data_IF_284149516112
#
_entry.id   IF_284149516112
#
_cell.length_a   1.000
_cell.length_b   1.000
_cell.length_c   1.000
_cell.angle_alpha   90.00
_cell.angle_beta   90.00
_cell.angle_gamma   90.00
#
_symmetry.space_group_name_H-M   'P 1'
#
loop_
_entity.id
_entity.type
_entity.pdbx_description
1 polymer ?
#
# COMPACT_ATOMS: atom_id res chain seq x y z
N UNK A 1 15.58 -15.92 -6.14
CA UNK A 1 14.71 -15.52 -5.47
C UNK A 1 14.63 -13.85 -6.42
N UNK A 2 13.57 -13.50 -7.06
CA UNK A 2 13.93 -12.46 -8.21
C UNK A 2 12.87 -11.18 -7.78
N UNK A 3 13.14 -11.23 -6.33
CA UNK A 3 12.21 -10.11 -6.03
C UNK A 3 13.01 -8.77 -5.53
N UNK A 4 12.98 -7.86 -6.16
CA UNK A 4 14.08 -6.62 -5.37
C UNK A 4 13.99 -6.31 -3.95
N UNK A 5 12.64 -6.08 -3.10
CA UNK A 5 12.36 -5.77 -2.32
C UNK A 5 12.91 -6.94 -1.15
N UNK A 6 12.88 -8.18 -1.25
CA UNK A 6 13.55 -9.10 -0.77
C UNK A 6 15.35 -9.26 -0.86
N UNK A 7 15.65 -8.58 -1.66
CA UNK A 7 17.00 -8.16 -2.14
C UNK A 7 17.74 -6.58 -1.27
N UNK A 8 16.03 -5.85 -0.82
CA UNK A 8 16.85 -5.18 -0.27
C UNK A 8 16.91 -5.41 1.81
N UNK A 9 15.69 -6.15 1.70
CA UNK A 9 15.48 -7.02 3.15
C UNK A 9 16.86 -7.57 3.59
N UNK A 10 17.77 -8.64 2.50
CA UNK A 10 18.55 -9.31 2.84
C UNK A 10 20.13 -8.51 3.01
N UNK A 11 19.95 -7.12 2.40
CA UNK A 11 21.24 -6.74 2.34
C UNK A 11 20.75 -5.10 2.41
N UNK A 12 21.65 -4.55 3.36
CA UNK A 12 21.00 -3.10 3.81
C UNK A 12 22.40 -2.29 3.29
N UNK A 13 23.13 -2.72 2.22
CA UNK A 13 23.96 -2.44 1.57
C UNK A 13 23.49 -1.40 0.21
N UNK A 14 22.84 -1.75 -0.24
CA UNK A 14 22.45 -0.81 -1.67
C UNK A 14 21.69 0.24 -1.21
N UNK A 15 21.84 1.34 -2.29
CA UNK A 15 21.66 2.96 -1.85
C UNK A 15 19.90 2.97 -1.53
N UNK A 16 19.68 2.50 -0.74
CA UNK A 16 17.73 2.38 -0.40
C UNK A 16 18.15 3.45 0.86
N UNK A 17 17.08 4.74 0.16
CA UNK A 17 16.96 5.67 1.70
C UNK A 17 15.80 5.44 2.62
N UNK A 18 16.77 4.04 3.36
CA UNK A 18 15.52 3.39 4.11
C UNK A 18 15.09 4.46 5.50
N UNK A 19 13.76 4.10 5.74
CA UNK A 19 13.71 5.39 6.62
C UNK A 19 12.80 4.52 8.21
N UNK A 20 12.80 3.35 8.04
CA UNK A 20 12.60 2.39 9.30
C UNK A 20 12.72 1.13 7.95
N UNK A 21 13.25 0.06 9.44
CA UNK A 21 13.68 -1.26 9.44
C UNK A 21 13.53 -2.12 10.76
N UNK A 22 12.72 -2.84 11.35
CA UNK A 22 12.53 -3.64 12.21
C UNK A 22 11.61 -5.28 11.55
N UNK A 23 11.22 -6.12 12.97
CA UNK A 23 11.00 -7.35 12.76
C UNK A 23 9.48 -7.76 11.67
N UNK A 24 8.38 -6.52 11.67
CA UNK A 24 7.66 -6.32 10.63
C UNK A 24 7.59 -5.83 9.42
N UNK A 25 8.52 -4.90 9.35
CA UNK A 25 8.30 -3.93 8.24
C UNK A 25 9.65 -3.60 7.38
N UNK A 26 9.91 -3.06 6.11
CA UNK A 26 10.80 -2.35 5.72
C UNK A 26 10.14 -1.04 5.17
N UNK A 27 10.66 0.24 5.40
CA UNK A 27 9.92 1.27 4.32
C UNK A 27 11.25 2.38 4.08
N UNK A 28 10.93 2.42 2.61
CA UNK A 28 12.22 2.90 2.24
C UNK A 28 11.60 4.19 1.27
N UNK A 29 12.17 5.36 0.55
CA UNK A 29 11.54 6.34 -0.13
C UNK A 29 11.31 5.55 -1.57
N UNK A 30 10.22 5.61 -2.89
CA UNK A 30 10.33 5.01 -3.53
C UNK A 30 11.53 6.00 -4.72
N UNK A 31 12.05 4.89 -5.65
CA UNK A 31 12.53 5.13 -6.41
C UNK A 31 12.33 6.44 -7.61
N UNK A 32 11.20 6.41 -7.75
CA UNK A 32 10.33 7.00 -8.88
C UNK A 32 9.00 7.91 -8.02
N UNK A 33 9.28 9.03 -7.40
CA UNK A 33 8.19 9.16 -6.47
C UNK A 33 7.51 9.91 -7.00
N UNK A 34 6.01 10.07 -6.96
CA UNK A 34 5.04 11.03 -7.10
C UNK A 34 5.26 12.21 -6.43
N UNK A 35 5.52 12.50 -4.93
CA UNK A 35 6.25 13.54 -4.81
C UNK A 35 7.09 13.03 -3.73
N UNK A 36 8.23 14.06 -3.42
CA UNK A 36 8.88 13.87 -2.54
C UNK A 36 8.34 13.26 -0.91
N UNK A 37 9.21 12.57 -0.75
CA UNK A 37 8.33 11.79 0.76
C UNK A 37 7.36 10.78 0.52
N UNK A 38 7.49 10.07 -0.80
CA UNK A 38 6.72 8.79 -1.44
C UNK A 38 7.40 7.81 -0.74
N UNK A 39 7.01 7.01 0.02
CA UNK A 39 7.54 5.68 0.69
C UNK A 39 6.88 4.70 0.03
N UNK A 40 7.66 3.14 -0.08
CA UNK A 40 6.88 2.35 -0.08
C UNK A 40 7.40 1.63 1.35
N UNK A 41 6.38 0.88 1.95
CA UNK A 41 6.32 0.13 3.24
C UNK A 41 5.61 -1.31 2.56
N UNK A 42 6.68 -2.20 3.31
CA UNK A 42 6.66 -3.01 2.84
C UNK A 42 6.76 -4.43 3.95
N UNK A 43 6.26 -5.78 4.24
CA UNK A 43 6.60 -6.49 5.47
C UNK A 43 7.81 -7.42 5.00
N UNK A 44 8.82 -7.79 5.62
CA UNK A 44 9.40 -8.22 5.63
C UNK A 44 9.36 -9.76 5.64
N UNK A 45 8.49 -10.45 5.66
CA UNK A 45 7.78 -11.42 5.29
C UNK A 45 7.56 -11.23 3.15
N UNK A 46 7.78 -12.17 2.67
CA UNK A 46 7.75 -12.24 1.32
C UNK A 46 6.27 -12.58 1.00
N UNK A 47 5.06 -11.87 0.90
CA UNK A 47 4.08 -12.12 0.26
C UNK A 47 2.97 -11.33 -0.40
N UNK A 48 2.49 -11.70 -1.29
CA UNK A 48 2.38 -11.08 -2.96
C UNK A 48 1.35 -10.12 -3.09
N UNK A 49 0.30 -10.04 -2.26
CA UNK A 49 -0.74 -9.48 -2.24
C UNK A 49 -1.14 -9.32 -0.60
N UNK A 50 -2.29 -8.22 -0.55
CA UNK A 50 -2.62 -8.65 1.39
C UNK A 50 -3.42 -9.53 1.89
N UNK A 51 -4.13 -10.41 0.99
CA UNK A 51 -4.75 -11.79 1.06
C UNK A 51 -3.77 -13.03 1.13
N UNK A 52 -2.73 -12.62 1.06
CA UNK A 52 -1.25 -13.73 1.48
C UNK A 52 -0.64 -13.23 3.07
N UNK A 53 -1.18 -12.01 3.17
CA UNK A 53 -0.49 -11.59 4.61
C UNK A 53 -0.91 -12.41 5.55
N UNK A 54 -0.01 -12.87 7.02
CA UNK A 54 -0.90 -13.81 7.58
C UNK A 54 -1.68 -13.06 8.33
N UNK A 55 -3.10 -13.70 9.13
CA UNK A 55 -3.89 -12.36 9.34
C UNK A 55 -3.64 -11.63 10.93
N UNK A 56 -2.49 -12.17 11.73
CA UNK A 56 -2.07 -11.96 12.98
C UNK A 56 -0.72 -10.93 12.49
N UNK A 57 -0.18 -10.61 11.55
CA UNK A 57 0.85 -9.34 10.90
C UNK A 57 -0.56 -8.78 10.08
N UNK A 58 -1.60 -8.46 9.78
CA UNK A 58 -2.06 -7.23 9.40
C UNK A 58 -2.10 -6.10 10.44
N UNK A 59 -2.28 -6.27 11.73
CA UNK A 59 -2.06 -5.59 12.64
C UNK A 59 -0.95 -4.91 12.57
N UNK A 60 0.31 -5.59 12.98
CA UNK A 60 1.19 -5.01 13.26
C UNK A 60 2.17 -3.99 12.14
N UNK A 61 1.60 -4.77 10.72
CA UNK A 61 2.22 -4.16 9.72
C UNK A 61 1.68 -2.61 9.63
N UNK A 62 0.23 -2.75 9.87
CA UNK A 62 -0.37 -1.22 9.61
C UNK A 62 -0.45 -0.36 10.56
N UNK A 63 0.14 -0.82 11.69
CA UNK A 63 0.77 -0.08 12.77
C UNK A 63 2.27 0.61 12.63
N UNK A 64 3.06 -0.14 11.58
CA UNK A 64 3.91 0.88 10.19
C UNK A 64 3.60 1.65 9.51
N UNK A 65 2.39 1.29 8.71
CA UNK A 65 2.06 2.05 7.90
C UNK A 65 1.30 3.50 8.18
N UNK A 66 0.62 3.48 9.56
CA UNK A 66 -0.04 4.60 10.44
C UNK A 66 1.02 5.23 10.58
N UNK A 67 1.74 4.87 11.60
CA UNK A 67 3.32 5.75 12.12
C UNK A 67 4.05 6.57 10.75
N UNK A 68 4.37 5.85 9.91
CA UNK A 68 4.84 6.18 8.76
C UNK A 68 4.13 7.47 7.86
N UNK A 69 2.89 7.01 8.09
CA UNK A 69 1.69 7.81 7.65
C UNK A 69 2.15 9.92 7.93
N UNK A 70 1.76 9.29 9.56
CA UNK A 70 1.90 10.56 10.01
C UNK A 70 3.11 11.17 10.08
N UNK A 71 4.27 10.77 10.18
CA UNK A 71 5.87 11.15 9.96
C UNK A 71 5.91 11.26 8.41
N UNK A 72 5.41 10.94 7.58
CA UNK A 72 5.37 11.95 6.00
C UNK A 72 4.86 12.79 6.27
N UNK A 73 3.63 13.09 6.92
CA UNK A 73 3.03 14.41 6.79
C UNK A 73 4.03 15.59 7.74
N UNK A 74 4.52 15.27 8.67
CA UNK A 74 4.96 16.04 9.32
C UNK A 74 6.25 16.63 8.79
N UNK A 75 7.09 15.46 8.46
CA UNK A 75 8.56 15.95 7.53
C UNK A 75 8.44 16.83 6.22
N UNK A 76 7.41 16.45 5.86
CA UNK A 76 7.18 16.72 4.39
C UNK A 76 6.99 18.14 4.56
N UNK A 77 5.62 19.08 5.49
CA UNK A 77 5.09 19.58 6.01
C UNK A 77 3.77 19.55 5.52
N UNK A 78 3.16 18.60 5.00
CA UNK A 78 1.65 18.19 3.52
C UNK A 78 1.05 18.62 4.32
N UNK A 79 -0.28 18.78 3.62
CA UNK A 79 -1.30 19.00 4.40
C UNK A 79 -2.69 17.65 5.01
N UNK A 80 -1.80 16.93 3.92
CA UNK A 80 -2.52 15.04 4.24
C UNK A 80 -1.55 14.33 3.10
N UNK A 81 -2.16 13.24 3.17
CA UNK A 81 -1.45 12.16 2.43
C UNK A 81 -2.59 10.88 1.93
N UNK A 82 -1.97 10.16 0.54
CA UNK A 82 -2.58 9.21 -0.15
C UNK A 82 -1.87 7.65 0.60
N UNK A 83 -2.79 7.52 1.24
CA UNK A 83 -1.96 5.98 1.15
C UNK A 83 -2.90 4.79 0.59
N UNK A 84 -2.28 4.30 -0.44
CA UNK A 84 -2.72 3.09 -1.09
C UNK A 84 -1.72 1.82 -1.19
N UNK A 85 -2.74 0.56 -1.79
CA UNK A 85 -1.86 -0.87 -2.49
C UNK A 85 -2.41 -1.13 -3.26
N UNK A 86 -1.83 -1.70 -4.15
CA UNK A 86 -2.45 -2.92 -5.12
C UNK A 86 -2.35 -4.25 -4.91
N UNK A 87 -3.02 -4.84 -5.37
CA UNK A 87 -2.92 -6.30 -5.44
C UNK A 87 -3.42 -6.58 -6.78
N UNK A 88 -2.38 -7.13 -7.59
CA UNK A 88 -1.83 -7.80 -9.01
C UNK A 88 -2.02 -7.33 -10.01
N UNK A 89 -2.90 -6.47 -10.29
CA UNK A 89 -3.46 -4.79 -10.89
C UNK A 89 -2.40 -3.70 -10.43
N UNK A 90 -1.71 -2.82 -11.21
CA UNK A 90 -0.76 -2.46 -11.17
C UNK A 90 0.02 -2.17 -10.10
N UNK A 91 0.30 -3.58 -9.65
CA UNK A 91 1.16 -3.90 -9.03
C UNK A 91 2.76 -4.40 -9.38
N UNK A 92 3.75 -3.32 -9.65
CA UNK A 92 4.83 -3.54 -10.61
C UNK A 92 5.89 -4.11 -9.71
N UNK A 93 5.96 -4.32 -8.35
CA UNK A 93 7.06 -5.31 -7.75
C UNK A 93 5.48 -6.39 -7.17
N UNK A 94 5.75 -7.20 -7.24
CA UNK A 94 4.94 -9.29 -6.86
C UNK A 94 5.45 -9.37 -5.54
N UNK A 95 5.59 -8.19 -4.39
CA UNK A 95 5.91 -8.33 -2.57
C UNK A 95 4.86 -7.38 -2.51
N UNK A 96 4.08 -7.60 -1.41
CA UNK A 96 3.42 -6.19 -0.96
C UNK A 96 3.87 -5.05 -0.37
N UNK A 97 3.45 -4.15 -0.83
CA UNK A 97 3.49 -2.87 -0.99
C UNK A 97 2.89 -1.62 -0.52
N UNK A 98 2.54 -0.79 0.78
CA UNK A 98 2.19 0.48 0.81
C UNK A 98 2.97 1.80 0.35
N UNK A 99 2.46 2.29 -0.56
CA UNK A 99 2.49 3.70 -0.98
C UNK A 99 1.69 4.69 -0.21
N UNK A 100 2.46 5.54 0.53
CA UNK A 100 2.43 6.42 1.64
C UNK A 100 2.76 7.81 1.00
N UNK A 101 1.63 8.68 0.16
CA UNK A 101 2.56 10.18 -0.65
C UNK A 101 1.68 10.99 -0.09
N UNK A 102 2.92 11.47 0.40
CA UNK A 102 2.48 13.58 1.52
C UNK A 102 1.46 14.17 0.01
N UNK A 103 0.97 14.36 0.01
CA UNK A 103 -0.10 15.88 -0.38
C UNK A 103 -0.47 17.04 -0.03
N UNK A 104 -0.83 17.67 -1.21
CA UNK A 104 -0.62 19.22 -0.87
C UNK A 104 -2.43 19.43 -1.49
N UNK A 105 -2.90 20.42 -1.68
CA UNK A 105 -3.96 20.89 -2.32
C UNK A 105 -3.72 21.63 -3.47
N UNK A 106 -4.22 21.17 -4.70
CA UNK A 106 -3.79 21.24 -6.04
C UNK A 106 -1.99 21.27 -6.13
N UNK A 107 -1.13 20.05 -5.53
CA UNK A 107 -0.19 19.47 -5.99
C UNK A 107 0.17 18.67 -7.02
N UNK A 108 -1.18 19.49 -8.28
CA UNK A 108 -0.94 18.50 -9.40
C UNK A 108 -0.64 16.68 -9.93
N UNK A 109 -0.77 16.61 -8.80
CA UNK A 109 -1.06 14.97 -9.01
C UNK A 109 -2.36 14.90 -9.99
N UNK A 110 -1.67 14.52 -11.43
CA UNK A 110 -2.93 14.48 -12.25
C UNK A 110 -3.09 13.25 -12.75
N UNK A 111 -3.42 12.21 -13.26
CA UNK A 111 -3.62 10.89 -13.77
C UNK A 111 -4.20 10.20 -12.59
N UNK A 112 -4.53 10.39 -10.89
CA UNK A 112 -5.39 9.83 -10.33
C UNK A 112 -6.95 10.18 -10.27
N UNK A 113 -7.06 9.54 -11.80
CA UNK A 113 -8.43 9.67 -11.94
C UNK A 113 -9.30 8.13 -11.38
N UNK A 114 -10.53 8.55 -9.95
CA UNK A 114 -11.18 7.83 -9.88
C UNK A 114 -12.59 7.76 -10.09
N UNK A 115 -12.97 7.95 -11.46
CA UNK A 115 -13.67 8.09 -11.84
C UNK A 115 -15.21 7.38 -11.74
N UNK A 116 -16.06 8.28 -10.72
CA UNK A 116 -17.14 7.78 -10.25
C UNK A 116 -18.08 7.60 -10.65
N UNK A 117 -18.38 6.28 -11.16
CA UNK A 117 -20.11 5.81 -11.78
C UNK A 117 -20.94 5.31 -10.55
N UNK A 118 -22.14 5.50 -11.40
CA UNK A 118 -23.32 4.99 -10.40
C UNK A 118 -23.55 3.72 -10.54
N UNK A 119 -24.14 2.44 -9.80
CA UNK A 119 -25.13 1.96 -10.07
C UNK A 119 -25.95 2.67 -11.20
N UNK A 120 -26.42 1.24 -12.40
CA UNK A 120 -27.19 1.93 -12.69
C UNK A 120 -29.27 1.76 -12.21
N UNK A 121 -29.09 1.35 -11.20
CA UNK A 121 -30.24 1.56 -10.23
C UNK A 121 -30.16 0.83 -8.64
N UNK A 122 -31.05 0.74 -7.89
CA UNK A 122 -30.51 0.41 -6.48
C UNK A 122 -30.86 -1.30 -6.47
N UNK A 123 -31.68 -1.88 -7.68
CA UNK A 123 -31.30 -3.13 -7.48
C UNK A 123 -30.09 -3.84 -7.93
N UNK A 124 -29.20 -3.35 -8.99
CA UNK A 124 -28.05 -3.21 -9.22
C UNK A 124 -27.27 -2.91 -7.72
N UNK A 125 -27.14 -2.49 -7.03
CA UNK A 125 -26.72 -1.98 -6.09
C UNK A 125 -26.97 -3.21 -5.08
N UNK A 126 -28.00 -3.39 -4.83
CA UNK A 126 -28.24 -4.32 -3.85
C UNK A 126 -28.28 -5.78 -4.40
N UNK A 127 -27.81 -6.46 -5.74
CA UNK A 127 -27.61 -7.57 -6.16
C UNK A 127 -25.86 -7.15 -6.51
N UNK A 128 -25.24 -6.37 -5.93
CA UNK A 128 -23.68 -6.21 -6.20
C UNK A 128 -23.31 -6.65 -4.32
N UNK A 129 -24.06 -6.35 -3.97
CA UNK A 129 -23.95 -6.38 -2.16
C UNK A 129 -24.07 -7.83 -1.95
N UNK A 130 -25.06 -8.16 -2.00
CA UNK A 130 -25.55 -10.29 -2.06
C UNK A 130 -24.34 -10.89 -2.62
N UNK A 131 -24.04 -10.60 -3.55
CA UNK A 131 -22.74 -11.05 -4.24
C UNK A 131 -21.54 -11.24 -3.40
N UNK A 132 -21.57 -10.15 -2.92
CA UNK A 132 -20.27 -9.61 -2.31
C UNK A 132 -20.23 -10.81 -0.72
N UNK A 133 -21.07 -10.51 0.23
CA UNK A 133 -21.82 -11.17 1.24
C UNK A 133 -21.39 -12.48 1.11
N UNK A 134 -22.04 -13.17 -0.20
CA UNK A 134 -22.23 -14.35 -0.26
C UNK A 134 -20.59 -14.79 -0.41
N UNK A 135 -19.40 -14.23 -0.86
CA UNK A 135 -18.11 -14.76 -0.99
C UNK A 135 -17.62 -14.38 0.09
N UNK A 136 -18.15 -13.81 1.22
CA UNK A 136 -17.19 -13.57 2.53
C UNK A 136 -16.97 -14.76 3.13
N UNK A 137 -17.87 -15.97 2.87
CA UNK A 137 -17.98 -17.13 3.13
C UNK A 137 -16.59 -17.75 2.65
N UNK A 138 -15.89 -17.47 1.49
CA UNK A 138 -14.68 -17.88 1.60
C UNK A 138 -14.64 -19.56 0.81
N UNK A 139 -14.07 -19.77 -0.38
CA UNK A 139 -13.82 -21.59 -0.21
C UNK A 139 -13.36 -21.65 0.75
N UNK A 140 -13.28 -22.89 1.41
CA UNK A 140 -12.22 -23.57 2.61
C UNK A 140 -10.85 -23.90 2.03
N UNK A 141 -10.11 -23.03 1.92
CA UNK A 141 -8.86 -23.32 1.55
C UNK A 141 -7.69 -23.06 2.97
#
# INVERSE_FOLDING_TARGET
MDCSFCAFLADPAPPIHTVLRDEVALAFLDHRPLFPGHLLVVPVSHVRTLTELPAELVGPFFERVRLLTGATERAMAAKGSFVAMNNKVSQSVPHLHVHVVPRNPKDGLRGFFWPRRRYADEAEAGRTAELLRAALAGPTG
#
